data_IF_520399522681
#
_entry.id   IF_520399522681
#
_cell.length_a   1.000
_cell.length_b   1.000
_cell.length_c   1.000
_cell.angle_alpha   90.00
_cell.angle_beta   90.00
_cell.angle_gamma   90.00
#
_symmetry.space_group_name_H-M   'P 1'
#
loop_
_entity.id
_entity.type
_entity.pdbx_description
1 polymer ?
#
# COMPACT_ATOMS: atom_id res chain seq x y z
N UNK A 1 -14.51 -9.76 -25.21
CA UNK A 1 -13.60 -9.24 -24.27
C UNK A 1 -14.48 -7.73 -24.30
N UNK A 2 -14.50 -6.63 -25.22
CA UNK A 2 -15.35 -5.63 -24.62
C UNK A 2 -16.71 -5.40 -24.17
N UNK A 3 -17.48 -6.28 -24.99
CA UNK A 3 -18.95 -6.66 -24.35
C UNK A 3 -18.68 -7.23 -22.75
N UNK A 4 -17.63 -8.17 -22.37
CA UNK A 4 -17.89 -8.98 -21.27
C UNK A 4 -17.24 -7.49 -20.21
N UNK A 5 -16.45 -6.41 -20.54
CA UNK A 5 -16.25 -5.48 -19.28
C UNK A 5 -17.08 -4.06 -19.84
N UNK A 6 -17.94 -4.10 -20.37
CA UNK A 6 -19.05 -2.98 -20.85
C UNK A 6 -19.78 -2.75 -19.65
N UNK A 7 -20.55 -3.38 -18.86
CA UNK A 7 -20.96 -3.24 -17.27
C UNK A 7 -19.89 -2.38 -16.26
N UNK A 8 -18.30 -2.78 -16.49
CA UNK A 8 -17.74 -2.02 -15.28
C UNK A 8 -17.37 -0.54 -16.04
N UNK A 9 -17.54 -0.02 -17.27
CA UNK A 9 -17.26 0.97 -18.23
C UNK A 9 -18.28 2.07 -18.01
N UNK A 10 -18.02 3.52 -17.41
CA UNK A 10 -19.34 4.78 -18.09
C UNK A 10 -20.12 4.19 -19.58
N UNK A 11 -20.91 3.89 -19.22
CA UNK A 11 -21.71 3.09 -20.64
C UNK A 11 -21.85 4.02 -21.41
N UNK A 12 -21.78 5.08 -21.48
CA UNK A 12 -22.16 6.79 -22.42
C UNK A 12 -20.84 7.16 -23.24
N UNK A 13 -19.79 7.09 -22.19
CA UNK A 13 -18.03 7.44 -22.50
C UNK A 13 -17.25 6.71 -23.44
N UNK A 14 -17.75 5.24 -23.50
CA UNK A 14 -16.72 4.49 -24.15
C UNK A 14 -16.82 4.11 -25.17
N UNK A 15 -18.29 3.59 -25.70
CA UNK A 15 -19.04 4.03 -27.10
C UNK A 15 -18.71 4.65 -27.98
N UNK A 16 -18.73 5.76 -27.15
CA UNK A 16 -19.24 7.79 -27.80
C UNK A 16 -17.78 8.11 -28.12
N UNK A 17 -16.51 7.73 -27.75
CA UNK A 17 -15.22 8.07 -27.88
C UNK A 17 -14.52 7.06 -28.70
N UNK A 18 -14.83 5.84 -28.05
CA UNK A 18 -13.41 4.76 -28.78
C UNK A 18 -13.03 5.08 -29.87
N UNK A 19 -13.78 5.30 -31.10
CA UNK A 19 -13.27 5.73 -32.52
C UNK A 19 -12.91 7.31 -32.76
N UNK A 20 -12.83 8.13 -31.56
CA UNK A 20 -11.89 9.17 -31.51
C UNK A 20 -10.41 8.79 -31.77
N UNK A 21 -10.19 7.77 -30.90
CA UNK A 21 -8.25 7.12 -30.57
C UNK A 21 -7.79 6.56 -31.80
N UNK A 22 -7.25 7.49 -31.96
CA UNK A 22 -6.09 6.98 -34.22
C UNK A 22 -4.84 5.96 -33.57
N UNK A 23 -4.63 5.47 -32.61
CA UNK A 23 -3.54 4.99 -32.14
C UNK A 23 -4.02 3.65 -31.37
N UNK A 24 -5.24 3.51 -31.14
CA UNK A 24 -5.87 2.86 -30.00
C UNK A 24 -6.04 3.29 -28.70
N UNK A 25 -6.73 2.96 -27.64
CA UNK A 25 -6.73 3.76 -26.17
C UNK A 25 -6.11 2.14 -25.21
N UNK A 26 -5.53 2.96 -24.09
CA UNK A 26 -5.37 2.29 -23.15
C UNK A 26 -6.33 2.65 -21.49
N UNK A 27 -6.95 1.21 -21.32
CA UNK A 27 -8.26 1.29 -20.60
C UNK A 27 -7.33 0.88 -19.04
N UNK A 28 -7.36 1.90 -18.02
CA UNK A 28 -7.12 1.77 -16.77
C UNK A 28 -8.22 1.45 -15.90
N UNK A 29 -8.21 0.09 -15.02
CA UNK A 29 -9.12 -0.18 -14.59
C UNK A 29 -8.59 -0.68 -13.03
N UNK A 30 -9.29 0.21 -12.19
CA UNK A 30 -8.55 0.13 -10.49
C UNK A 30 -9.62 0.02 -9.15
N UNK A 31 -9.49 -1.60 -8.90
CA UNK A 31 -10.69 -2.07 -8.05
C UNK A 31 -10.13 -1.15 -6.34
N UNK A 32 -11.26 -0.72 -5.96
CA UNK A 32 -11.22 -0.18 -4.75
C UNK A 32 -12.19 -0.52 -3.92
N UNK A 33 -12.25 -0.62 -2.42
CA UNK A 33 -12.89 -0.60 -1.72
C UNK A 33 -14.11 0.60 -1.85
N UNK A 34 -15.37 0.23 -1.25
CA UNK A 34 -16.28 1.61 -1.28
C UNK A 34 -15.78 2.47 -0.13
N UNK A 35 -15.84 3.78 -0.36
CA UNK A 35 -15.68 4.66 0.32
C UNK A 35 -16.35 4.62 1.28
N UNK A 36 -16.00 5.05 2.74
CA UNK A 36 -16.72 5.18 4.04
C UNK A 36 -17.40 6.67 4.01
N UNK A 37 -18.53 6.57 3.45
CA UNK A 37 -19.54 7.79 3.99
C UNK A 37 -18.81 8.75 4.93
N UNK A 38 -18.33 10.19 4.34
CA UNK A 38 -17.79 10.92 5.66
C UNK A 38 -18.99 11.23 6.55
N UNK A 39 -20.28 11.39 6.66
CA UNK A 39 -21.39 11.01 7.50
C UNK A 39 -21.54 10.06 8.43
N UNK A 40 -20.84 9.15 7.93
CA UNK A 40 -20.31 8.01 8.77
C UNK A 40 -20.08 8.36 9.90
N UNK A 41 -20.46 8.01 11.42
CA UNK A 41 -19.65 8.47 12.65
C UNK A 41 -18.20 8.02 12.75
N UNK A 42 -17.06 8.74 12.74
CA UNK A 42 -16.05 8.57 12.87
C UNK A 42 -15.31 7.09 14.17
N UNK A 43 -16.54 6.55 14.99
CA UNK A 43 -16.09 5.27 15.78
C UNK A 43 -16.56 4.05 15.63
N UNK A 44 -16.69 3.18 13.89
CA UNK A 44 -16.63 2.43 13.42
C UNK A 44 -16.44 2.17 11.79
N UNK A 45 -15.20 2.30 11.34
CA UNK A 45 -15.14 1.56 10.01
C UNK A 45 -16.07 0.19 10.02
N UNK A 46 -17.54 0.42 9.37
CA UNK A 46 -18.62 -0.89 9.03
C UNK A 46 -17.53 -1.28 7.79
N UNK A 47 -17.13 -2.28 8.11
CA UNK A 47 -16.29 -3.89 7.14
C UNK A 47 -16.99 -3.72 5.61
N UNK A 48 -17.64 -2.93 4.94
CA UNK A 48 -18.42 -2.86 3.78
C UNK A 48 -17.01 -3.33 3.20
N UNK A 49 -16.50 -4.54 3.05
CA UNK A 49 -16.18 -4.76 2.13
C UNK A 49 -16.06 -4.74 0.18
N UNK A 50 -17.37 -4.57 0.04
CA UNK A 50 -17.15 -4.16 -1.30
C UNK A 50 -16.40 -3.50 -2.34
N UNK A 51 -16.48 -3.98 -3.58
CA UNK A 51 -15.62 -3.48 -4.59
C UNK A 51 -16.27 -2.55 -5.51
N UNK A 52 -15.66 -1.46 -5.96
CA UNK A 52 -15.57 -0.73 -7.39
C UNK A 52 -14.45 -0.99 -8.06
N UNK A 53 -14.82 -0.75 -9.27
CA UNK A 53 -14.39 0.02 -10.31
C UNK A 53 -14.06 0.96 -10.61
N UNK A 54 -12.43 1.81 -10.36
CA UNK A 54 -12.37 2.77 -10.36
C UNK A 54 -11.79 3.17 -11.97
N UNK A 55 -12.23 3.91 -12.85
CA UNK A 55 -11.42 4.66 -14.04
C UNK A 55 -10.97 5.78 -13.77
N UNK A 56 -11.05 6.22 -13.16
CA UNK A 56 -10.07 7.84 -13.44
C UNK A 56 -9.03 7.52 -12.30
N UNK A 57 -7.43 7.78 -12.89
CA UNK A 57 -6.75 7.19 -12.48
C UNK A 57 -6.05 8.67 -11.27
N UNK A 58 -6.81 9.73 -11.23
CA UNK A 58 -6.42 10.19 -9.36
C UNK A 58 -7.55 10.43 -9.03
N UNK A 59 -8.81 9.29 -9.10
CA UNK A 59 -9.33 9.20 -7.49
C UNK A 59 -8.66 8.33 -7.16
N UNK A 60 -8.72 8.80 -5.75
CA UNK A 60 -8.22 8.20 -4.36
C UNK A 60 -9.04 6.74 -4.29
N UNK A 61 -7.98 5.66 -4.25
CA UNK A 61 -8.86 4.20 -4.08
C UNK A 61 -8.11 3.74 -2.60
N UNK A 62 -9.16 2.85 -2.05
CA UNK A 62 -8.66 2.20 -0.45
C UNK A 62 -8.68 1.00 -1.30
N UNK A 63 -8.10 0.49 0.11
CA UNK A 63 -7.73 -0.90 0.36
C UNK A 63 -7.42 -1.53 1.53
N UNK A 64 -8.07 -2.91 1.94
CA UNK A 64 -7.46 -3.53 3.28
C UNK A 64 -6.60 -4.91 3.15
N UNK A 65 -5.90 -4.97 3.58
CA UNK A 65 -5.28 -5.98 3.81
C UNK A 65 -4.91 -6.35 4.99
N UNK A 66 -5.27 -7.76 5.20
CA UNK A 66 -5.48 -7.71 6.90
C UNK A 66 -6.33 -7.59 8.18
N UNK A 67 -5.94 -6.77 8.84
CA UNK A 67 -6.70 -6.01 9.58
C UNK A 67 -6.08 -4.18 9.40
N UNK A 68 -5.60 -4.12 8.14
CA UNK A 68 -4.80 -2.68 8.04
C UNK A 68 -5.29 -2.40 6.78
N UNK A 69 -5.88 -1.03 7.07
CA UNK A 69 -6.44 -0.24 5.64
C UNK A 69 -5.34 0.61 5.10
N UNK A 70 -5.72 0.94 3.34
CA UNK A 70 -4.51 1.83 2.96
C UNK A 70 -5.39 2.54 2.06
N UNK A 71 -5.17 4.16 1.60
CA UNK A 71 -5.09 5.06 0.65
C UNK A 71 -3.97 5.35 -0.46
N UNK A 72 -4.18 5.56 -1.14
CA UNK A 72 -3.37 6.23 -2.44
C UNK A 72 -3.98 6.56 -3.93
N UNK A 73 -3.62 7.12 -4.60
CA UNK A 73 -4.05 7.80 -5.80
C UNK A 73 -4.51 6.50 -7.07
N UNK A 74 -5.11 6.26 -7.41
CA UNK A 74 -5.93 4.77 -8.57
C UNK A 74 -4.42 4.58 -9.07
N UNK A 75 -4.18 5.52 -9.94
CA UNK A 75 -2.85 5.40 -10.82
C UNK A 75 -1.57 5.15 -10.32
N UNK A 76 -1.50 5.51 -8.39
CA UNK A 76 -0.43 4.61 -7.61
C UNK A 76 0.20 3.26 -8.32
N UNK A 77 1.59 2.98 -7.74
CA UNK A 77 1.66 1.27 -8.08
C UNK A 77 1.60 0.57 -7.06
N UNK A 78 0.62 -0.34 -7.18
CA UNK A 78 0.07 -1.29 -6.01
C UNK A 78 -0.28 -3.03 -6.36
N UNK A 79 0.05 -3.77 -5.37
CA UNK A 79 -0.31 -5.13 -6.12
C UNK A 79 -2.04 -5.69 -7.09
N UNK A 80 -1.84 -5.97 -8.07
CA UNK A 80 -2.73 -6.63 -8.78
C UNK A 80 -3.45 -7.17 -8.57
N UNK A 81 -2.90 -8.16 -7.88
CA UNK A 81 -3.57 -9.34 -7.11
C UNK A 81 -3.78 -8.96 -5.57
N UNK A 82 -4.99 -8.57 -5.07
CA UNK A 82 -4.89 -8.00 -3.79
C UNK A 82 -5.03 -9.69 -2.98
N UNK A 83 -5.78 -10.72 -3.59
CA UNK A 83 -6.08 -12.42 -3.18
C UNK A 83 -4.89 -13.00 -1.89
N UNK A 84 -3.69 -12.53 -3.18
CA UNK A 84 -2.40 -13.21 -2.60
C UNK A 84 -1.63 -12.58 -1.34
N UNK A 85 -2.02 -11.01 -1.22
CA UNK A 85 -1.70 -9.92 0.02
C UNK A 85 -1.58 -11.13 1.12
N UNK A 86 -2.52 -11.28 1.65
CA UNK A 86 -3.02 -11.74 3.21
C UNK A 86 -2.64 -12.97 3.42
N UNK A 87 -2.51 -13.76 2.42
CA UNK A 87 -1.22 -15.19 2.85
C UNK A 87 -0.12 -15.23 2.49
N UNK A 88 0.73 -14.14 1.66
CA UNK A 88 2.03 -13.91 1.39
C UNK A 88 2.68 -13.22 2.83
N UNK A 89 1.81 -12.16 3.29
CA UNK A 89 2.03 -11.35 4.35
C UNK A 89 1.68 -12.00 5.79
N UNK A 90 0.95 -13.36 6.04
CA UNK A 90 1.11 -14.31 7.04
C UNK A 90 2.03 -15.09 6.62
N UNK A 91 2.67 -15.45 5.76
CA UNK A 91 3.88 -16.44 5.50
C UNK A 91 5.06 -15.54 6.08
N UNK A 92 4.94 -14.75 5.36
CA UNK A 92 6.60 -13.24 6.26
C UNK A 92 6.26 -13.53 7.42
N UNK A 93 5.59 -12.68 8.42
CA UNK A 93 5.16 -12.89 9.67
C UNK A 93 5.86 -14.30 10.05
N UNK A 94 4.93 -15.20 9.75
CA UNK A 94 5.45 -16.86 10.33
C UNK A 94 7.15 -17.05 10.37
N UNK A 95 7.42 -16.64 9.05
CA UNK A 95 8.83 -16.99 9.08
C UNK A 95 9.99 -15.99 9.95
N UNK A 96 9.23 -14.23 9.96
CA UNK A 96 9.60 -13.72 11.03
C UNK A 96 10.53 -14.17 12.26
N UNK A 97 8.95 -14.58 12.85
CA UNK A 97 8.47 -14.68 14.40
C UNK A 97 9.80 -15.96 15.21
N UNK A 98 9.86 -17.11 14.14
CA UNK A 98 11.05 -18.33 14.37
C UNK A 98 12.33 -17.61 15.26
N UNK A 99 12.72 -16.77 13.83
CA UNK A 99 13.98 -15.76 14.53
C UNK A 99 13.91 -15.23 16.10
N UNK A 100 12.99 -14.78 16.35
CA UNK A 100 12.70 -14.18 17.89
C UNK A 100 12.55 -15.30 18.93
N UNK A 101 12.43 -16.23 18.60
CA UNK A 101 12.12 -17.45 19.80
C UNK A 101 13.62 -18.52 20.20
N UNK A 102 14.50 -18.61 19.14
CA UNK A 102 15.86 -19.00 19.72
C UNK A 102 17.01 -18.22 20.17
N UNK A 103 16.37 -16.84 20.04
CA UNK A 103 17.27 -15.66 21.36
C UNK A 103 16.48 -15.86 22.73
N UNK A 104 15.78 -16.80 22.90
CA UNK A 104 15.61 -16.74 23.83
C UNK A 104 16.64 -16.75 25.85
N UNK A 105 17.83 -16.38 25.35
CA UNK A 105 19.28 -16.88 26.26
C UNK A 105 19.98 -15.68 26.14
N UNK A 106 19.17 -14.41 26.49
CA UNK A 106 19.77 -12.59 26.84
C UNK A 106 19.51 -11.78 25.84
N UNK A 107 18.98 -10.84 26.27
CA UNK A 107 18.40 -9.36 26.05
C UNK A 107 17.99 -9.68 24.68
N UNK A 108 16.38 -8.94 24.84
CA UNK A 108 15.93 -8.79 23.88
C UNK A 108 16.31 -7.68 22.51
N UNK A 109 17.25 -8.33 21.52
CA UNK A 109 17.77 -7.26 20.65
C UNK A 109 16.88 -6.73 19.78
N UNK A 110 16.98 -5.04 19.75
CA UNK A 110 16.46 -4.30 19.28
C UNK A 110 16.51 -4.97 17.26
N UNK A 111 15.36 -4.97 16.95
CA UNK A 111 15.21 -4.98 15.44
C UNK A 111 14.50 -4.25 14.64
N UNK A 112 15.36 -3.51 13.67
CA UNK A 112 14.86 -2.69 12.42
C UNK A 112 14.55 -2.89 11.58
N UNK A 113 13.29 -2.44 10.84
CA UNK A 113 13.23 -2.81 9.90
C UNK A 113 13.78 -1.67 8.75
N UNK A 114 14.90 -1.80 7.44
CA UNK A 114 14.85 -1.02 6.37
C UNK A 114 13.78 -1.49 5.19
N UNK A 115 12.57 -0.91 5.13
CA UNK A 115 11.72 -0.86 3.47
C UNK A 115 12.27 -0.03 2.59
N UNK A 116 13.45 -0.63 1.84
CA UNK A 116 13.59 0.14 0.35
C UNK A 116 12.31 0.22 -0.37
N UNK A 117 11.94 1.23 -1.33
CA UNK A 117 11.03 1.44 -2.19
C UNK A 117 9.80 1.17 -1.49
N UNK A 118 9.54 1.52 -0.30
CA UNK A 118 8.28 1.13 0.08
C UNK A 118 6.96 1.45 -0.14
N UNK A 119 6.89 2.29 -1.07
CA UNK A 119 5.41 2.24 -1.81
C UNK A 119 4.76 3.39 -1.06
N UNK A 120 3.46 3.03 -0.49
CA UNK A 120 2.65 3.65 -0.07
C UNK A 120 2.90 2.95 1.77
N UNK A 121 3.78 2.57 1.91
CA UNK A 121 4.00 1.55 3.29
C UNK A 121 3.66 0.28 3.62
N UNK A 122 3.08 -1.17 2.93
CA UNK A 122 2.69 -1.72 2.75
C UNK A 122 3.10 -2.73 3.75
N UNK A 123 4.77 -3.46 4.14
CA UNK A 123 5.38 -3.84 4.35
C UNK A 123 5.93 -3.20 5.74
N UNK A 124 6.03 -1.92 5.77
CA UNK A 124 6.32 -1.12 7.04
C UNK A 124 5.14 -1.15 8.07
N UNK A 125 3.57 -0.77 7.71
CA UNK A 125 2.85 -0.69 8.29
C UNK A 125 2.41 -2.37 8.93
N UNK A 126 2.70 -3.40 7.79
CA UNK A 126 1.75 -4.47 8.49
C UNK A 126 2.44 -5.22 9.46
N UNK A 127 4.15 -4.94 9.35
CA UNK A 127 4.99 -5.78 10.08
C UNK A 127 5.65 -4.79 11.12
N UNK A 128 4.74 -3.50 11.41
CA UNK A 128 5.09 -2.57 12.67
C UNK A 128 5.22 -3.29 13.91
N UNK A 129 4.49 -4.43 14.34
CA UNK A 129 4.62 -5.09 15.67
C UNK A 129 5.69 -5.86 16.02
N UNK A 130 6.32 -6.78 14.49
CA UNK A 130 7.77 -7.09 14.37
C UNK A 130 8.69 -6.80 14.87
N UNK A 131 9.11 -5.17 14.84
CA UNK A 131 10.20 -4.30 14.95
C UNK A 131 10.50 -3.25 16.24
N UNK A 132 11.23 -2.77 16.28
CA UNK A 132 11.49 -1.56 17.54
C UNK A 132 10.99 0.03 16.37
N UNK A 133 12.07 -0.53 15.40
CA UNK A 133 11.33 0.78 14.61
C UNK A 133 11.58 0.64 13.03
N UNK A 134 11.36 0.60 11.97
CA UNK A 134 10.52 0.89 10.75
C UNK A 134 10.86 1.98 10.21
N UNK A 135 12.30 1.65 8.83
CA UNK A 135 12.83 3.39 7.99
C UNK A 135 11.75 2.70 6.76
N UNK A 136 11.13 3.35 6.01
CA UNK A 136 10.59 3.31 4.74
C UNK A 136 11.36 3.80 3.59
N UNK A 137 11.93 3.98 2.63
CA UNK A 137 12.96 4.75 1.65
C UNK A 137 11.93 4.67 0.57
N UNK A 138 11.51 6.06 -0.12
CA UNK A 138 10.58 6.09 -1.37
C UNK A 138 11.42 7.02 -2.01
N UNK A 139 11.31 7.44 -3.35
CA UNK A 139 11.84 8.39 -4.18
C UNK A 139 10.89 9.83 -4.35
N UNK A 140 9.68 9.38 -4.53
CA UNK A 140 8.61 10.44 -4.72
C UNK A 140 7.69 10.45 -3.50
N UNK A 141 7.89 12.04 -3.72
CA UNK A 141 6.96 12.64 -2.47
C UNK A 141 5.54 12.40 -2.10
N UNK A 142 4.85 11.79 -3.53
CA UNK A 142 3.17 11.47 -2.79
C UNK A 142 3.33 10.24 -2.43
N UNK A 143 4.22 9.26 -2.76
CA UNK A 143 4.07 8.18 -1.85
C UNK A 143 4.98 8.17 -0.76
N UNK A 144 5.68 8.80 -0.63
CA UNK A 144 5.44 9.38 0.94
C UNK A 144 4.51 9.81 1.45
N UNK A 145 3.66 11.02 1.08
CA UNK A 145 2.67 11.44 1.97
C UNK A 145 1.79 10.60 1.73
N UNK A 146 1.68 9.18 1.27
CA UNK A 146 0.42 8.35 1.45
C UNK A 146 0.61 7.33 2.39
N UNK A 147 2.25 7.04 2.40
CA UNK A 147 3.15 6.12 3.81
C UNK A 147 2.71 6.55 5.07
N UNK A 148 2.96 7.72 5.12
CA UNK A 148 3.09 8.82 6.12
C UNK A 148 1.62 8.59 6.50
N UNK A 149 0.46 9.07 5.69
CA UNK A 149 -1.20 9.19 5.90
C UNK A 149 -1.44 7.84 6.39
N UNK A 150 -1.23 6.67 5.97
CA UNK A 150 -1.52 5.31 6.02
C UNK A 150 -0.73 4.71 7.08
N UNK A 151 0.43 5.27 7.87
CA UNK A 151 0.89 4.31 9.15
C UNK A 151 -0.24 5.37 9.83
N UNK A 152 -0.52 6.89 9.98
CA UNK A 152 -1.54 7.43 11.02
C UNK A 152 -2.83 6.63 10.87
N UNK A 153 -3.25 6.27 9.71
CA UNK A 153 -4.71 5.42 9.34
C UNK A 153 -4.42 4.17 9.99
N UNK A 154 -3.54 3.68 10.23
CA UNK A 154 -3.15 2.51 11.02
C UNK A 154 -3.05 2.17 12.30
N UNK A 155 -3.10 3.31 13.23
CA UNK A 155 -2.22 3.87 14.32
C UNK A 155 -0.99 3.17 14.81
N UNK A 156 0.03 3.32 13.33
CA UNK A 156 1.73 3.46 13.25
C UNK A 156 2.27 4.18 13.67
N UNK A 157 3.13 3.89 14.80
CA UNK A 157 3.99 4.78 15.67
C UNK A 157 5.37 4.77 15.46
N UNK A 158 5.86 3.71 15.25
CA UNK A 158 7.26 3.37 14.93
C UNK A 158 7.40 3.00 13.52
N UNK A 159 6.87 3.89 12.80
CA UNK A 159 7.69 3.65 11.39
C UNK A 159 7.76 5.38 10.54
N UNK A 160 8.24 5.50 10.28
CA UNK A 160 9.32 6.54 9.44
C UNK A 160 9.51 6.37 8.13
N UNK A 161 9.15 7.62 7.12
CA UNK A 161 9.61 7.93 5.47
C UNK A 161 10.14 8.88 5.22
N UNK A 162 11.32 8.23 4.71
CA UNK A 162 12.02 8.59 4.54
C UNK A 162 11.84 9.29 2.90
N UNK A 163 11.86 10.44 2.30
CA UNK A 163 12.59 10.62 0.89
C UNK A 163 13.91 10.83 -0.01
N UNK A 164 13.77 9.94 -1.15
CA UNK A 164 15.37 10.04 -1.95
C UNK A 164 15.51 8.53 -2.47
N UNK A 165 16.71 8.53 -2.91
CA UNK A 165 17.31 7.14 -3.43
C UNK A 165 17.85 6.28 -2.39
N UNK A 166 17.52 5.30 -2.49
CA UNK A 166 18.04 3.95 -1.24
C UNK A 166 19.21 3.79 -1.27
N UNK A 167 19.83 3.48 -2.50
CA UNK A 167 21.23 3.80 -2.40
C UNK A 167 22.37 4.65 -1.93
N UNK A 168 21.46 6.07 -2.31
CA UNK A 168 22.50 7.22 -1.97
C UNK A 168 22.58 6.88 0.25
N UNK A 169 20.64 6.84 0.59
CA UNK A 169 20.87 7.00 1.84
C UNK A 169 21.46 5.85 2.83
N UNK A 170 21.45 4.20 2.06
CA UNK A 170 22.49 3.42 3.00
C UNK A 170 23.59 3.75 2.73
N UNK A 171 23.85 4.52 1.26
CA UNK A 171 25.39 4.71 1.35
C UNK A 171 25.86 5.33 2.74
N UNK A 172 25.36 6.80 2.56
CA UNK A 172 25.96 7.45 3.91
C UNK A 172 25.13 6.84 5.43
N UNK A 173 24.56 5.48 5.84
CA UNK A 173 24.54 5.04 7.08
C UNK A 173 25.72 4.05 6.91
N UNK A 174 26.32 3.42 5.84
CA UNK A 174 27.56 2.59 5.83
C UNK A 174 28.78 2.85 5.76
N UNK A 175 28.78 3.78 4.98
CA UNK A 175 30.26 5.08 4.75
C UNK A 175 30.18 6.11 6.19
N UNK A 176 29.39 6.54 6.76
CA UNK A 176 30.04 7.18 7.59
C UNK A 176 30.18 6.75 9.09
N UNK A 177 30.42 5.79 9.37
CA UNK A 177 30.83 5.17 9.99
C UNK A 177 32.25 4.21 9.81
N UNK A 178 32.78 5.03 8.77
CA UNK A 178 34.39 4.21 8.59
C UNK A 178 35.45 5.75 8.05
#
# INVERSE_FOLDING_TARGET
MIDEISHLLPPLFFYSTIHTFKRGATLLLRESLVPIDPEASADVPTDDDSRICVTDHKTIVREKVLDKNFKQNAGSFFQNNPLILGPFMRYMMDELIPSKKDKQHGNEEEQYLVNTYCGLGLFSILLAQLFTKNIGIKLTSDSIRYAKFNATLNNITNAEFIGGEAEAILRNFFCSNY
#
